data_IF_137909716162
#
_entry.id   IF_137909716162
#
_cell.length_a   1.000
_cell.length_b   1.000
_cell.length_c   1.000
_cell.angle_alpha   90.00
_cell.angle_beta   90.00
_cell.angle_gamma   90.00
#
_symmetry.space_group_name_H-M   'P 1'
#
loop_
_entity.id
_entity.type
_entity.pdbx_description
1 polymer ?
#
# COMPACT_ATOMS: atom_id res chain seq x y z
N UNK A 1 41.57 -51.53 16.99
CA UNK A 1 41.22 -50.91 15.78
C UNK A 1 40.06 -50.16 15.66
N UNK A 2 39.39 -49.01 16.24
CA UNK A 2 38.21 -48.44 16.14
C UNK A 2 37.22 -48.63 15.27
N UNK A 3 36.37 -49.24 14.60
CA UNK A 3 35.53 -48.90 13.61
C UNK A 3 34.08 -48.59 13.60
N UNK A 4 33.78 -47.43 14.25
CA UNK A 4 32.37 -47.06 14.18
C UNK A 4 31.77 -46.42 12.79
N UNK A 5 31.14 -46.98 12.00
CA UNK A 5 30.22 -46.54 11.04
C UNK A 5 29.27 -46.05 11.16
N UNK A 6 28.84 -44.92 11.44
CA UNK A 6 27.49 -44.12 11.50
C UNK A 6 26.47 -44.20 10.65
N UNK A 7 25.55 -45.11 11.28
CA UNK A 7 23.93 -44.74 10.95
C UNK A 7 23.20 -43.38 11.33
N UNK A 8 23.22 -42.15 10.30
CA UNK A 8 22.36 -41.18 10.86
C UNK A 8 21.51 -40.58 9.41
N UNK A 9 20.67 -40.77 8.62
CA UNK A 9 19.19 -40.63 9.19
C UNK A 9 19.04 -38.60 8.34
N UNK A 10 18.11 -38.94 7.31
CA UNK A 10 17.48 -38.00 6.40
C UNK A 10 16.76 -37.21 6.82
N UNK A 11 16.92 -35.76 6.93
CA UNK A 11 16.28 -34.80 7.06
C UNK A 11 15.91 -33.58 6.08
N UNK A 12 14.97 -33.74 5.35
CA UNK A 12 14.73 -32.80 4.44
C UNK A 12 13.94 -31.76 4.82
N UNK A 13 14.71 -30.69 5.34
CA UNK A 13 13.81 -29.36 5.20
C UNK A 13 13.27 -28.18 4.10
N UNK A 14 12.35 -28.89 4.05
CA UNK A 14 11.22 -28.55 3.06
C UNK A 14 10.54 -27.29 4.13
N UNK A 15 10.65 -26.11 4.58
CA UNK A 15 9.85 -25.22 5.04
C UNK A 15 10.77 -24.07 4.87
N UNK A 16 10.10 -22.65 4.41
CA UNK A 16 8.66 -22.08 4.37
C UNK A 16 8.79 -21.29 3.32
N UNK A 17 7.63 -21.61 2.86
CA UNK A 17 6.65 -20.72 1.99
C UNK A 17 5.21 -21.00 1.68
N UNK A 18 5.31 -20.43 2.86
CA UNK A 18 3.56 -20.15 3.12
C UNK A 18 2.95 -19.28 2.47
N UNK A 19 2.74 -19.27 0.97
CA UNK A 19 1.82 -18.45 0.52
C UNK A 19 0.88 -17.83 0.79
N UNK A 20 0.02 -17.16 1.61
CA UNK A 20 -1.32 -16.71 2.15
C UNK A 20 -1.93 -15.80 1.13
N UNK A 21 -2.34 -16.74 0.15
CA UNK A 21 -3.23 -15.73 -0.63
C UNK A 21 -4.48 -15.11 0.17
N UNK A 22 -4.32 -14.05 0.59
CA UNK A 22 -5.64 -13.45 1.20
C UNK A 22 -6.95 -13.33 -0.02
N UNK A 23 -7.42 -14.05 -0.34
CA UNK A 23 -8.92 -13.90 -1.29
C UNK A 23 -9.36 -12.53 -0.78
N UNK A 24 -8.90 -11.21 -2.06
CA UNK A 24 -9.49 -9.97 -1.72
C UNK A 24 -11.47 -10.40 -2.13
N UNK A 25 -11.97 -10.62 -1.25
CA UNK A 25 -13.51 -10.21 -1.30
C UNK A 25 -13.72 -9.24 -2.10
N UNK A 26 -14.60 -9.30 -2.86
CA UNK A 26 -14.67 -7.89 -3.71
C UNK A 26 -15.12 -6.98 -3.08
N UNK A 27 -14.77 -5.62 -2.02
CA UNK A 27 -15.53 -4.74 -1.23
C UNK A 27 -16.28 -3.96 -2.29
N UNK A 28 -17.41 -4.03 -2.33
CA UNK A 28 -18.60 -2.90 -3.37
C UNK A 28 -17.79 -1.33 -2.38
N UNK A 29 -16.56 -0.77 -2.79
CA UNK A 29 -16.16 0.31 -2.30
C UNK A 29 -17.44 1.33 -2.99
N UNK A 30 -18.45 1.51 -2.90
CA UNK A 30 -19.33 2.86 -3.37
C UNK A 30 -18.72 3.79 -3.51
N UNK A 31 -17.67 4.14 -3.22
CA UNK A 31 -16.94 5.45 -3.19
C UNK A 31 -15.38 5.38 -3.58
N UNK A 32 -14.98 6.89 -3.70
CA UNK A 32 -14.01 6.69 -4.65
C UNK A 32 -12.95 6.26 -4.07
N UNK A 33 -11.50 5.65 -5.00
CA UNK A 33 -10.61 5.24 -3.94
C UNK A 33 -9.71 5.23 -4.82
N UNK A 34 -8.31 5.93 -4.30
CA UNK A 34 -7.14 5.83 -4.84
C UNK A 34 -6.05 4.89 -4.70
N UNK A 35 -5.27 3.81 -5.41
CA UNK A 35 -4.56 3.32 -5.11
C UNK A 35 -3.65 3.16 -5.16
N UNK A 36 -2.63 3.60 -4.21
CA UNK A 36 -1.24 4.11 -3.74
C UNK A 36 -0.53 3.03 -3.91
N UNK A 37 0.90 3.29 -4.93
CA UNK A 37 1.80 2.45 -4.51
C UNK A 37 2.91 3.20 -3.97
N UNK A 38 3.55 3.00 -3.14
CA UNK A 38 4.93 3.58 -2.50
C UNK A 38 5.94 2.58 -2.43
N UNK A 39 7.07 3.25 -3.33
CA UNK A 39 8.01 2.61 -3.60
C UNK A 39 8.87 2.78 -2.59
N UNK A 40 8.73 4.20 -1.60
CA UNK A 40 9.76 4.80 -0.65
C UNK A 40 10.06 3.56 0.50
N UNK A 41 11.45 3.54 0.66
CA UNK A 41 11.78 2.58 1.93
C UNK A 41 11.38 3.50 3.88
N UNK A 42 10.16 4.37 3.48
CA UNK A 42 9.51 4.82 4.24
C UNK A 42 7.91 4.73 4.26
N UNK A 43 7.23 4.78 4.95
CA UNK A 43 5.73 4.85 5.18
C UNK A 43 5.13 6.21 4.90
N UNK A 44 4.03 6.37 3.85
CA UNK A 44 3.77 7.33 3.29
C UNK A 44 2.05 7.72 4.35
N UNK A 45 1.99 8.88 4.82
CA UNK A 45 0.81 9.20 4.57
C UNK A 45 -0.27 10.15 3.92
N UNK A 46 -1.17 9.33 3.39
CA UNK A 46 -1.88 9.95 2.40
C UNK A 46 -3.14 10.72 2.32
N UNK A 47 -2.86 11.82 1.72
CA UNK A 47 -4.19 13.10 1.95
C UNK A 47 -4.67 13.61 0.53
N UNK A 48 -5.89 14.00 0.18
CA UNK A 48 -6.69 14.49 -1.10
C UNK A 48 -6.91 15.29 -0.32
N UNK A 49 -6.63 16.63 -0.96
CA UNK A 49 -7.24 18.42 -0.64
C UNK A 49 -8.18 18.47 -1.80
N UNK A 50 -9.24 19.05 -1.06
CA UNK A 50 -10.69 19.31 -1.89
C UNK A 50 -10.54 20.71 -1.11
N UNK A 51 -11.57 21.51 -1.91
CA UNK A 51 -12.45 22.84 -1.18
C UNK A 51 -10.99 23.74 -0.08
N UNK A 52 -9.60 23.31 -0.42
CA UNK A 52 -8.42 24.32 0.72
C UNK A 52 -8.06 23.85 1.64
N UNK A 53 -8.71 22.18 2.31
CA UNK A 53 -8.41 21.63 3.40
C UNK A 53 -7.87 20.08 2.62
N UNK A 54 -7.11 19.55 3.53
CA UNK A 54 -6.16 18.85 3.64
C UNK A 54 -7.19 17.63 4.59
N UNK A 55 -7.89 16.89 3.83
CA UNK A 55 -8.48 15.45 4.02
C UNK A 55 -6.86 13.95 4.28
N UNK A 56 -7.03 13.18 5.85
CA UNK A 56 -6.26 12.27 5.44
C UNK A 56 -7.46 11.01 5.47
N UNK A 57 -6.40 10.31 4.16
CA UNK A 57 -7.29 9.18 3.66
C UNK A 57 -6.60 7.99 3.66
N UNK A 58 -5.88 7.61 4.81
CA UNK A 58 -4.59 6.73 4.83
C UNK A 58 -3.29 6.45 4.97
N UNK A 59 -2.43 5.70 5.85
CA UNK A 59 -1.47 5.18 5.54
C UNK A 59 -0.69 4.26 5.01
N UNK A 60 -0.05 4.29 4.12
CA UNK A 60 0.45 3.18 3.20
C UNK A 60 2.37 2.59 3.46
N UNK A 61 2.52 1.25 3.60
CA UNK A 61 3.77 0.93 4.23
C UNK A 61 4.84 1.42 3.27
N UNK A 62 6.30 1.09 3.58
CA UNK A 62 6.90 1.69 2.49
C UNK A 62 7.03 -0.12 1.54
N UNK A 63 7.60 0.15 0.45
CA UNK A 63 7.37 -0.53 -0.80
C UNK A 63 6.25 -1.46 -1.01
N UNK A 64 4.83 -1.21 -1.23
CA UNK A 64 3.80 -1.96 -0.29
C UNK A 64 2.57 -0.91 -1.66
N UNK A 65 1.78 -1.29 -1.85
CA UNK A 65 0.61 -1.07 -2.21
C UNK A 65 -0.92 -0.85 -1.99
N UNK A 66 -1.51 -0.10 -1.45
CA UNK A 66 -2.76 -0.45 -0.72
C UNK A 66 -3.98 1.09 -1.40
N UNK A 67 -5.16 0.32 -1.64
CA UNK A 67 -6.54 1.16 -2.25
C UNK A 67 -6.65 1.92 -0.91
N UNK A 68 -6.80 3.13 -0.94
CA UNK A 68 -7.75 4.24 0.16
C UNK A 68 -8.77 5.09 -0.29
N UNK A 69 -9.79 4.49 0.51
CA UNK A 69 -11.30 4.85 0.04
C UNK A 69 -11.08 6.46 0.30
N UNK A 70 -11.66 7.64 -0.48
CA UNK A 70 -11.87 8.75 -0.24
C UNK A 70 -13.36 9.41 0.02
N UNK A 71 -13.48 9.61 1.20
CA UNK A 71 -14.64 10.17 2.26
C UNK A 71 -15.15 11.43 1.46
N UNK A 72 -16.36 12.29 1.53
CA UNK A 72 -16.94 13.44 1.70
C UNK A 72 -16.12 14.07 0.26
N UNK A 73 -15.58 13.17 -0.89
CA UNK A 73 -15.15 13.87 -1.98
C UNK A 73 -16.08 13.05 -3.27
N UNK A 74 -17.03 14.36 -4.24
CA UNK A 74 -17.78 13.75 -5.04
C UNK A 74 -16.87 13.15 -6.60
N UNK A 75 -17.69 12.11 -7.32
CA UNK A 75 -16.74 11.84 -8.46
C UNK A 75 -16.90 12.59 -9.11
N UNK A 76 -15.73 12.63 -10.48
CA UNK A 76 -15.37 13.85 -10.99
C UNK A 76 -15.02 14.83 -10.34
N UNK A 77 -14.89 15.43 -8.77
CA UNK A 77 -14.51 16.30 -8.50
C UNK A 77 -12.58 16.75 -9.14
N UNK A 78 -12.10 17.34 -9.17
CA UNK A 78 -10.91 17.85 -9.31
C UNK A 78 -10.15 18.01 -7.66
N UNK A 79 -9.26 17.22 -7.40
CA UNK A 79 -8.41 17.52 -6.29
C UNK A 79 -6.94 17.24 -6.51
N UNK A 80 -6.39 17.76 -5.43
CA UNK A 80 -4.94 17.73 -4.90
C UNK A 80 -4.67 16.30 -4.28
N UNK A 81 -3.48 15.34 -4.46
CA UNK A 81 -3.39 14.32 -4.03
C UNK A 81 -2.51 14.58 -3.34
N UNK A 82 -1.98 14.40 -1.98
CA UNK A 82 -0.63 15.05 -1.30
C UNK A 82 -0.34 13.15 -0.57
N UNK A 83 1.36 13.19 -0.10
CA UNK A 83 1.69 11.55 0.69
C UNK A 83 3.17 12.20 1.14
N UNK A 84 2.70 12.41 2.31
CA UNK A 84 3.76 12.87 3.07
C UNK A 84 4.58 11.85 3.94
N UNK A 85 5.93 11.13 3.68
CA UNK A 85 6.89 10.53 4.73
C UNK A 85 6.15 11.02 6.28
N UNK A 86 6.32 9.86 6.84
CA UNK A 86 6.19 9.32 8.21
C UNK A 86 7.13 10.33 8.76
N UNK A 87 8.43 10.72 8.71
CA UNK A 87 9.33 11.35 9.59
C UNK A 87 8.72 13.18 8.77
N UNK A 88 8.11 13.18 7.73
CA UNK A 88 7.96 14.68 7.03
C UNK A 88 8.98 14.87 6.40
N UNK A 89 10.06 14.33 6.27
CA UNK A 89 11.12 14.46 5.02
C UNK A 89 10.62 14.73 4.00
N UNK A 90 9.80 14.35 3.26
CA UNK A 90 9.49 14.35 1.72
C UNK A 90 7.63 15.07 1.67
N UNK A 91 7.53 15.26 0.70
CA UNK A 91 5.83 15.69 0.77
C UNK A 91 6.26 15.30 -0.90
N UNK A 92 5.17 14.45 -1.10
CA UNK A 92 4.99 14.39 -2.99
C UNK A 92 3.45 14.51 -2.96
N UNK A 93 2.97 15.71 -4.05
CA UNK A 93 1.72 16.12 -4.64
C UNK A 93 1.55 15.34 -6.02
N UNK A 94 0.01 15.83 -6.15
CA UNK A 94 0.10 15.50 -7.67
C UNK A 94 -1.74 16.39 -7.58
N UNK A 95 -1.43 17.51 -8.48
CA UNK A 95 -2.59 18.25 -8.57
C UNK A 95 -3.56 18.09 -9.68
N UNK A 96 -4.51 18.22 -9.56
CA UNK A 96 -5.76 18.59 -10.98
C UNK A 96 -5.98 17.02 -10.85
N UNK A 97 -6.24 16.51 -10.46
CA UNK A 97 -6.51 14.66 -10.24
C UNK A 97 -8.04 14.37 -10.44
N UNK A 98 -8.55 14.45 -11.85
CA UNK A 98 -10.20 13.97 -11.28
C UNK A 98 -10.00 12.45 -10.41
N UNK A 99 -10.71 12.40 -9.92
CA UNK A 99 -11.35 11.27 -8.70
C UNK A 99 -12.31 10.62 -9.84
N UNK A 100 -11.97 8.92 -10.04
CA UNK A 100 -12.46 8.14 -10.55
C UNK A 100 -12.69 6.93 -9.34
N UNK A 101 -13.61 5.80 -9.64
CA UNK A 101 -13.70 4.80 -9.08
C UNK A 101 -12.57 4.22 -8.30
N UNK A 102 -11.41 4.07 -9.10
CA UNK A 102 -10.26 3.96 -8.83
C UNK A 102 -8.82 4.77 -9.27
N UNK A 103 -8.22 5.50 -8.99
CA UNK A 103 -7.43 6.43 -9.29
C UNK A 103 -6.26 6.27 -9.05
N UNK A 104 -4.97 5.58 -9.93
CA UNK A 104 -3.76 4.96 -9.72
C UNK A 104 -2.83 6.31 -9.21
N UNK A 105 -2.26 6.15 -8.26
CA UNK A 105 -1.04 6.90 -8.27
C UNK A 105 0.11 6.04 -7.77
N UNK A 106 1.55 6.63 -7.82
CA UNK A 106 2.70 5.82 -7.62
C UNK A 106 3.63 7.25 -7.07
N UNK A 107 4.42 7.13 -6.00
CA UNK A 107 4.73 7.93 -5.17
C UNK A 107 6.17 6.97 -5.26
N UNK A 108 7.53 7.41 -5.32
CA UNK A 108 8.72 6.72 -5.42
C UNK A 108 9.14 6.48 -3.95
#
# INVERSE_FOLDING_TARGET
MRMFTMVLLAASLVACSRKVEVGSAPSPSSGMAVKLTNNASQAVNAYVTAGGGDVFIGQVAPNSVKTLVVSGVSSGSSVTLKAKTADGARTYTKDNVTLSESTDWTVP
#
